data_IF_550714917180
#
_entry.id   IF_550714917180
#
_cell.length_a   1.000
_cell.length_b   1.000
_cell.length_c   1.000
_cell.angle_alpha   90.00
_cell.angle_beta   90.00
_cell.angle_gamma   90.00
#
_symmetry.space_group_name_H-M   'P 1'
#
loop_
_entity.id
_entity.type
_entity.pdbx_description
1 polymer ?
#
# COMPACT_ATOMS: atom_id res chain seq x y z
N UNK A 1 -21.41 -17.54 4.19
CA UNK A 1 -20.97 -17.74 2.54
C UNK A 1 -19.61 -17.74 2.83
N UNK A 2 -19.06 -19.23 2.44
CA UNK A 2 -17.92 -19.29 2.19
C UNK A 2 -17.74 -18.70 0.69
N UNK A 3 -16.74 -17.57 0.24
CA UNK A 3 -16.44 -17.83 -1.31
C UNK A 3 -14.95 -18.73 -1.75
N UNK A 4 -15.25 -19.84 -2.60
CA UNK A 4 -14.55 -20.30 -3.01
C UNK A 4 -13.65 -19.52 -4.05
N UNK A 5 -12.10 -19.66 -3.48
CA UNK A 5 -11.24 -19.10 -4.12
C UNK A 5 -10.82 -19.55 -5.71
N UNK A 6 -10.81 -19.02 -7.05
CA UNK A 6 -11.32 -19.53 -8.36
C UNK A 6 -9.94 -20.01 -8.53
N UNK A 7 -10.05 -21.18 -9.23
CA UNK A 7 -8.19 -21.77 -9.34
C UNK A 7 -7.63 -21.03 -10.88
N UNK A 8 -6.92 -19.78 -10.38
CA UNK A 8 -5.97 -19.69 -11.65
C UNK A 8 -4.67 -18.91 -10.98
N UNK A 9 -4.67 -18.80 -9.64
CA UNK A 9 -3.27 -18.56 -9.07
C UNK A 9 -2.01 -19.13 -9.88
N UNK A 10 -0.92 -18.55 -10.29
CA UNK A 10 0.45 -19.44 -10.71
C UNK A 10 1.07 -19.29 -9.64
N UNK A 11 1.79 -20.35 -8.75
CA UNK A 11 2.38 -20.31 -7.63
C UNK A 11 3.91 -20.96 -8.23
N UNK A 12 5.32 -20.03 -8.17
CA UNK A 12 6.48 -20.66 -8.24
C UNK A 12 7.03 -20.70 -7.17
N UNK A 13 7.44 -21.80 -7.06
CA UNK A 13 8.46 -22.19 -5.47
C UNK A 13 10.26 -22.00 -5.89
N UNK A 14 10.80 -21.17 -5.52
CA UNK A 14 12.71 -21.38 -5.76
C UNK A 14 13.17 -20.61 -4.59
N UNK A 15 14.07 -21.28 -4.59
CA UNK A 15 15.02 -20.82 -3.45
C UNK A 15 14.33 -20.42 -1.90
N UNK A 16 13.45 -20.26 -1.57
CA UNK A 16 12.35 -20.44 -0.26
C UNK A 16 11.73 -19.15 -0.38
N UNK A 17 11.66 -18.48 -2.21
CA UNK A 17 10.46 -17.30 -2.56
C UNK A 17 9.15 -18.04 -3.01
N UNK A 18 7.58 -17.57 -2.06
CA UNK A 18 6.88 -18.38 -2.79
C UNK A 18 6.35 -16.87 -3.63
N UNK A 19 5.80 -17.18 -5.16
CA UNK A 19 5.09 -16.33 -5.85
C UNK A 19 4.02 -16.86 -6.51
N UNK A 20 3.10 -15.68 -5.69
CA UNK A 20 1.64 -15.77 -6.60
C UNK A 20 0.81 -14.85 -7.48
N UNK A 21 0.33 -14.89 -8.39
CA UNK A 21 0.13 -14.59 -9.15
C UNK A 21 -1.45 -14.21 -9.77
N UNK A 22 -2.34 -13.50 -9.25
CA UNK A 22 -3.72 -13.72 -9.87
C UNK A 22 -3.45 -13.07 -11.30
N UNK A 23 -3.52 -13.78 -12.43
CA UNK A 23 -3.54 -13.04 -13.84
C UNK A 23 -4.52 -12.22 -14.06
N UNK A 24 -5.80 -12.83 -13.76
CA UNK A 24 -6.87 -12.48 -13.73
C UNK A 24 -7.45 -10.94 -12.71
N UNK A 25 -7.04 -10.32 -12.33
CA UNK A 25 -6.35 -9.22 -11.65
C UNK A 25 -6.57 -8.05 -12.32
N UNK A 26 -7.26 -7.09 -12.48
CA UNK A 26 -7.62 -5.76 -13.18
C UNK A 26 -6.12 -4.96 -12.96
N UNK A 27 -5.37 -4.35 -14.02
CA UNK A 27 -4.11 -3.48 -14.04
C UNK A 27 -4.41 -2.41 -14.03
N UNK A 28 -5.97 -2.34 -14.53
CA UNK A 28 -6.65 -0.63 -14.71
C UNK A 28 -7.64 -1.15 -13.95
N UNK A 29 -7.83 -0.13 -12.89
CA UNK A 29 -9.17 0.41 -12.19
C UNK A 29 -10.51 1.07 -12.73
N UNK A 30 -11.49 0.56 -12.67
CA UNK A 30 -12.59 1.83 -13.83
C UNK A 30 -13.56 2.53 -12.51
N UNK A 31 -13.36 2.00 -10.83
CA UNK A 31 -13.79 2.51 -9.84
C UNK A 31 -13.22 3.92 -9.08
N UNK A 32 -13.96 4.47 -8.83
CA UNK A 32 -12.91 5.99 -8.46
C UNK A 32 -13.66 5.72 -6.57
N UNK A 33 -14.29 4.99 -6.05
CA UNK A 33 -14.64 5.53 -4.93
C UNK A 33 -14.06 4.28 -3.54
N UNK A 34 -12.94 4.85 -3.23
CA UNK A 34 -11.75 3.86 -2.18
C UNK A 34 -12.98 3.94 -1.29
N UNK A 35 -13.00 2.91 -0.73
CA UNK A 35 -13.73 2.35 1.09
C UNK A 35 -12.52 2.30 1.67
N UNK A 36 -11.85 1.72 1.51
CA UNK A 36 -10.43 0.89 2.43
C UNK A 36 -9.23 1.51 1.25
N UNK A 37 -7.76 2.18 2.37
CA UNK A 37 -6.98 2.20 1.67
C UNK A 37 -5.88 1.69 2.89
N UNK A 38 -5.03 0.48 2.33
CA UNK A 38 -3.98 0.44 3.40
C UNK A 38 -2.57 0.00 1.92
N UNK A 39 -1.30 1.00 2.70
CA UNK A 39 0.08 1.17 2.10
C UNK A 39 0.81 0.80 2.91
N UNK A 40 1.67 0.06 3.30
CA UNK A 40 2.65 -0.16 3.90
C UNK A 40 4.43 -0.31 3.32
N UNK A 41 5.00 0.52 3.76
CA UNK A 41 6.22 0.05 2.84
C UNK A 41 7.58 0.79 3.61
N UNK A 42 8.62 0.14 3.50
CA UNK A 42 9.99 0.36 3.47
C UNK A 42 10.92 1.13 2.63
N UNK A 43 11.85 1.90 3.36
CA UNK A 43 12.61 3.19 3.04
C UNK A 43 13.98 3.02 3.36
N UNK A 44 14.29 1.33 4.32
CA UNK A 44 15.60 0.97 4.57
C UNK A 44 16.69 0.88 4.08
N UNK A 45 16.51 0.65 2.77
CA UNK A 45 17.44 0.24 1.82
C UNK A 45 17.71 1.59 0.80
N UNK A 46 16.93 2.56 1.25
CA UNK A 46 17.01 4.09 0.44
C UNK A 46 19.17 4.84 0.90
N UNK A 47 19.51 4.96 0.02
CA UNK A 47 21.05 5.36 -0.02
C UNK A 47 20.51 7.28 0.53
N UNK A 48 21.69 7.34 1.34
CA UNK A 48 21.85 8.59 2.16
C UNK A 48 21.24 10.04 0.93
N UNK A 49 21.27 9.59 0.16
CA UNK A 49 20.41 10.92 -0.49
C UNK A 49 19.23 10.90 -0.80
N UNK A 50 18.30 10.21 -0.17
CA UNK A 50 16.66 9.74 0.60
C UNK A 50 16.49 10.36 1.69
N UNK A 51 17.04 11.37 2.56
CA UNK A 51 17.04 11.68 4.07
C UNK A 51 15.37 11.32 4.26
N UNK A 52 14.46 12.62 3.31
CA UNK A 52 13.39 12.93 3.74
C UNK A 52 12.43 11.80 4.49
N UNK A 53 12.82 10.43 3.18
CA UNK A 53 11.90 9.16 3.76
C UNK A 53 13.04 7.98 4.14
N UNK A 54 13.93 8.06 4.31
CA UNK A 54 15.07 7.37 4.61
C UNK A 54 14.71 6.58 5.73
N UNK A 55 14.93 5.30 6.02
CA UNK A 55 15.55 4.39 7.15
C UNK A 55 14.24 4.59 7.96
N UNK A 56 13.15 4.10 7.23
CA UNK A 56 11.85 4.37 8.27
C UNK A 56 10.95 2.83 7.36
N UNK A 57 9.28 2.55 8.02
CA UNK A 57 9.04 1.56 7.42
C UNK A 57 7.60 2.49 7.84
N UNK A 58 6.87 2.68 7.26
CA UNK A 58 5.26 3.52 6.93
C UNK A 58 4.18 2.60 6.64
N UNK A 59 3.36 3.04 7.63
CA UNK A 59 1.98 2.44 7.92
C UNK A 59 0.77 3.20 7.61
N UNK A 60 0.15 3.85 6.45
CA UNK A 60 -0.49 4.28 6.00
C UNK A 60 -1.91 3.59 5.87
N UNK A 61 -2.79 4.02 6.51
CA UNK A 61 -4.85 3.69 6.59
C UNK A 61 -5.56 4.26 6.28
N UNK A 62 -6.43 4.64 5.72
CA UNK A 62 -7.27 5.38 5.44
C UNK A 62 -8.78 4.15 5.09
N UNK A 63 -10.10 4.43 6.18
CA UNK A 63 -11.10 3.63 5.91
C UNK A 63 -11.92 5.25 5.73
N UNK A 64 -13.22 4.83 4.73
CA UNK A 64 -14.35 5.69 4.65
C UNK A 64 -15.48 5.18 5.63
N UNK A 65 -16.12 5.73 6.24
CA UNK A 65 -16.95 5.06 7.41
C UNK A 65 -18.04 6.41 7.68
N UNK A 66 -19.16 6.29 6.34
CA UNK A 66 -20.29 7.35 6.61
C UNK A 66 -19.85 8.15 5.75
N UNK A 67 -19.88 9.47 6.54
CA UNK A 67 -19.42 10.82 5.28
C UNK A 67 -17.73 10.61 5.89
N UNK A 68 -17.26 10.48 6.75
CA UNK A 68 -16.08 10.62 6.65
C UNK A 68 -15.18 9.90 6.80
N UNK A 69 -13.48 9.95 6.46
CA UNK A 69 -12.51 9.58 6.04
C UNK A 69 -11.41 8.93 8.24
N UNK A 70 -11.70 7.91 8.29
CA UNK A 70 -11.18 7.64 9.92
C UNK A 70 -9.46 7.06 9.04
N UNK A 71 -8.30 8.32 9.37
CA UNK A 71 -7.02 7.75 8.73
C UNK A 71 -6.19 7.26 9.96
N UNK A 72 -4.84 6.88 9.65
CA UNK A 72 -3.81 6.53 10.17
C UNK A 72 -2.22 7.00 9.90
N UNK A 73 -1.90 7.57 10.37
CA UNK A 73 -0.36 7.91 9.87
C UNK A 73 0.55 7.26 11.05
N UNK A 74 1.30 6.75 10.37
CA UNK A 74 2.68 5.61 11.33
C UNK A 74 4.09 5.40 10.77
N UNK A 75 5.12 6.17 11.38
CA UNK A 75 6.27 5.95 11.15
C UNK A 75 6.93 4.82 11.94
N UNK A 76 8.10 4.46 11.96
CA UNK A 76 8.67 3.14 12.65
C UNK A 76 10.43 4.21 12.44
N UNK A 77 10.95 3.80 12.62
CA UNK A 77 12.83 4.26 12.57
C UNK A 77 13.05 3.96 13.74
N UNK A 78 14.66 3.59 13.39
CA UNK A 78 15.80 2.95 14.68
C UNK A 78 16.75 3.94 15.05
N UNK A 79 16.38 5.53 14.16
CA UNK A 79 17.20 6.69 14.24
C UNK A 79 16.28 7.94 15.06
N UNK A 80 15.21 7.46 14.96
CA UNK A 80 14.13 8.79 15.34
C UNK A 80 12.72 8.39 15.94
N UNK A 81 12.32 9.56 16.69
CA UNK A 81 11.13 9.06 17.71
C UNK A 81 9.88 8.13 16.68
N UNK A 82 9.32 7.24 17.03
CA UNK A 82 8.03 6.80 16.40
C UNK A 82 6.60 7.65 16.64
N UNK A 83 6.29 7.56 15.25
CA UNK A 83 4.84 8.48 15.21
C UNK A 83 3.49 7.86 14.73
N UNK A 84 2.31 7.47 15.78
CA UNK A 84 1.69 7.04 15.08
C UNK A 84 0.34 8.27 15.93
N UNK A 85 -0.46 8.46 14.27
CA UNK A 85 -1.45 9.73 14.61
C UNK A 85 -2.65 9.13 13.87
N UNK A 86 -3.78 8.99 14.96
CA UNK A 86 -5.18 9.02 14.03
C UNK A 86 -5.37 10.42 13.59
N UNK A 87 -6.21 10.25 12.29
CA UNK A 87 -6.88 11.86 11.79
C UNK A 87 -8.56 11.62 11.30
N UNK A 88 -9.36 12.53 11.57
CA UNK A 88 -10.34 12.51 10.59
C UNK A 88 -10.48 13.52 9.71
N UNK A 89 -10.66 13.23 8.62
CA UNK A 89 -10.74 13.74 7.23
C UNK A 89 -11.76 13.38 6.77
N UNK A 90 -12.09 14.32 5.25
CA UNK A 90 -13.34 14.74 4.75
C UNK A 90 -13.33 13.41 3.82
N UNK A 91 -14.15 13.01 3.53
CA UNK A 91 -14.51 12.36 1.59
C UNK A 91 -13.47 12.76 0.65
N UNK A 92 -12.78 14.19 0.74
CA UNK A 92 -12.56 14.56 -0.44
C UNK A 92 -10.91 14.23 -0.44
N UNK A 93 -10.07 13.15 0.72
CA UNK A 93 -9.21 12.85 1.25
C UNK A 93 -9.27 11.38 0.26
N UNK A 94 -10.23 10.59 0.08
CA UNK A 94 -10.28 8.96 -0.85
C UNK A 94 -10.05 9.64 -2.24
N UNK A 95 -10.48 10.71 -2.78
CA UNK A 95 -10.40 10.90 -4.00
C UNK A 95 -9.19 11.78 -4.43
N UNK A 96 -8.63 12.37 -3.65
CA UNK A 96 -6.85 13.09 -3.52
C UNK A 96 -6.08 11.13 -3.34
N UNK A 97 -6.52 10.11 -2.89
CA UNK A 97 -5.96 9.19 -2.74
C UNK A 97 -5.66 8.65 -4.28
N UNK A 98 -7.14 8.45 -4.90
CA UNK A 98 -7.18 7.72 -6.39
C UNK A 98 -6.63 8.54 -7.19
N UNK A 99 -6.49 9.69 -7.27
CA UNK A 99 -5.62 10.98 -8.04
C UNK A 99 -3.94 10.59 -7.73
N UNK A 100 -3.67 10.06 -6.83
CA UNK A 100 -2.04 9.70 -6.75
C UNK A 100 -2.50 7.83 -7.24
N UNK A 101 -3.07 7.07 -7.00
CA UNK A 101 -3.10 5.71 -7.55
C UNK A 101 -2.86 5.63 -9.17
N UNK A 102 -3.77 6.75 -9.54
CA UNK A 102 -4.08 6.59 -11.33
C UNK A 102 -2.94 7.26 -11.52
N UNK A 103 -2.10 8.53 -11.04
CA UNK A 103 -0.83 9.33 -11.38
C UNK A 103 0.18 8.40 -11.66
N UNK A 104 0.21 8.00 -10.48
CA UNK A 104 1.08 6.48 -10.10
C UNK A 104 1.04 5.57 -10.71
N UNK A 105 0.08 5.06 -11.92
CA UNK A 105 -0.13 3.37 -12.17
C UNK A 105 -0.14 2.54 -10.79
N UNK A 106 -0.25 2.60 -9.64
CA UNK A 106 0.09 1.53 -8.78
C UNK A 106 -0.91 -0.10 -8.52
N UNK A 107 -1.95 0.21 -9.66
CA UNK A 107 -2.61 -1.23 -9.92
C UNK A 107 -1.95 -2.10 -11.14
N UNK A 108 -0.93 -1.44 -11.31
CA UNK A 108 0.03 -1.92 -12.35
C UNK A 108 0.50 -3.85 -12.07
N UNK A 109 0.95 -3.54 -10.36
CA UNK A 109 1.29 -4.58 -9.94
C UNK A 109 0.22 -5.73 -8.89
N UNK A 110 -0.93 -5.11 -9.35
CA UNK A 110 -2.13 -5.88 -8.59
C UNK A 110 -2.28 -7.32 -8.74
N UNK A 111 -2.98 -8.14 -7.93
CA UNK A 111 -2.34 -9.64 -8.23
C UNK A 111 -1.27 -10.60 -7.65
N UNK A 112 0.32 -9.51 -7.40
CA UNK A 112 1.40 -10.25 -7.60
C UNK A 112 1.20 -9.98 -6.19
N UNK A 113 1.47 -11.17 -5.62
CA UNK A 113 2.35 -11.09 -4.15
C UNK A 113 3.55 -12.37 -4.17
N UNK A 114 4.71 -11.52 -3.80
CA UNK A 114 5.70 -12.37 -2.89
C UNK A 114 6.18 -12.53 -1.84
N UNK A 115 6.74 -13.52 -1.47
CA UNK A 115 7.31 -13.88 -0.02
C UNK A 115 8.30 -14.38 -0.43
N UNK A 116 9.46 -13.96 0.28
CA UNK A 116 10.60 -14.87 0.60
C UNK A 116 10.63 -15.25 2.63
N UNK A 117 10.52 -16.39 2.19
CA UNK A 117 10.53 -17.53 3.52
C UNK A 117 11.35 -16.91 4.40
N UNK A 118 11.36 -16.38 5.57
CA UNK A 118 12.68 -16.05 6.71
C UNK A 118 12.78 -14.46 6.52
N UNK A 119 12.37 -13.65 5.25
CA UNK A 119 11.98 -12.42 5.64
C UNK A 119 10.87 -11.96 6.59
N UNK A 120 11.33 -10.84 7.17
CA UNK A 120 9.84 -10.10 7.87
C UNK A 120 9.03 -9.47 6.68
N UNK A 121 7.53 -9.46 7.18
CA UNK A 121 6.86 -8.24 5.85
C UNK A 121 7.13 -6.26 6.20
N UNK A 122 8.42 -6.39 6.66
CA UNK A 122 8.48 -4.68 7.04
C UNK A 122 9.57 -4.67 5.88
N UNK A 123 10.10 -5.48 4.99
CA UNK A 123 11.45 -5.18 4.25
C UNK A 123 11.30 -4.27 2.96
N UNK A 124 10.20 -4.79 2.62
CA UNK A 124 9.60 -4.69 1.04
C UNK A 124 8.25 -3.69 1.13
N UNK A 125 7.01 -3.81 0.32
CA UNK A 125 6.16 -3.26 0.40
C UNK A 125 4.60 -3.97 0.04
N UNK A 126 3.71 -3.55 0.84
CA UNK A 126 2.11 -3.88 0.81
C UNK A 126 0.87 -3.13 0.28
N UNK A 127 0.24 -3.26 -0.58
CA UNK A 127 -0.62 -2.14 -1.01
C UNK A 127 -1.75 -2.72 -1.35
N UNK A 128 -3.28 -2.23 -0.84
CA UNK A 128 -4.46 -2.50 -0.91
C UNK A 128 -5.57 -1.43 -1.19
N UNK A 129 -6.14 -1.74 -1.65
CA UNK A 129 -7.05 -0.61 -1.83
C UNK A 129 -8.62 -1.12 -2.22
N UNK A 130 -9.36 -1.25 -1.34
CA UNK A 130 -10.52 -1.83 -2.08
C UNK A 130 -11.41 -0.54 -2.24
N UNK A 131 -12.56 -0.64 -3.14
CA UNK A 131 -13.52 -0.03 -3.66
C UNK A 131 -14.99 -0.45 -3.60
N UNK A 132 -15.73 0.56 -3.35
CA UNK A 132 -17.41 0.51 -3.10
C UNK A 132 -17.81 -0.32 -4.12
N UNK A 133 -17.50 -0.31 -4.97
CA UNK A 133 -17.93 -1.63 -6.47
C UNK A 133 -17.41 -3.08 -6.04
N UNK A 134 -16.41 -2.91 -5.33
CA UNK A 134 -15.77 -4.47 -4.65
C UNK A 134 -14.63 -4.82 -5.81
N UNK A 135 -14.16 -3.96 -6.93
CA UNK A 135 -13.07 -4.05 -7.20
C UNK A 135 -11.99 -3.55 -6.11
N UNK A 136 -10.59 -4.35 -6.50
CA UNK A 136 -10.10 -4.28 -6.03
C UNK A 136 -8.23 -4.20 -6.13
N UNK A 137 -7.52 -3.70 -5.43
CA UNK A 137 -6.34 -3.88 -5.80
C UNK A 137 -5.16 -4.30 -4.75
N UNK A 138 -4.77 -5.34 -4.77
CA UNK A 138 -4.18 -5.98 -3.81
C UNK A 138 -2.32 -6.53 -4.34
N UNK A 139 -1.22 -6.08 -3.90
CA UNK A 139 -0.11 -6.56 -4.26
C UNK A 139 0.98 -6.24 -2.81
N UNK A 140 1.53 -7.37 -2.92
CA UNK A 140 2.75 -7.40 -1.82
C UNK A 140 3.88 -8.13 -2.31
N UNK A 141 5.36 -7.58 -1.84
CA UNK A 141 6.30 -8.51 -1.74
C UNK A 141 7.18 -7.97 -0.56
N UNK A 142 7.34 -9.31 0.26
CA UNK A 142 8.19 -8.98 1.44
C UNK A 142 9.82 -8.22 1.04
N UNK A 143 10.11 -8.50 -0.13
CA UNK A 143 11.96 -8.48 0.08
C UNK A 143 11.96 -6.90 -0.98
N UNK A 144 11.09 -6.71 -1.89
CA UNK A 144 10.99 -5.55 -2.83
C UNK A 144 9.82 -4.64 -2.47
N UNK A 145 10.59 -3.23 -2.31
CA UNK A 145 9.63 -1.88 -2.43
C UNK A 145 9.12 -1.77 -3.79
N UNK A 146 7.94 -2.05 -4.95
CA UNK A 146 7.47 -1.86 -5.59
C UNK A 146 6.83 -0.67 -5.98
N UNK A 147 6.64 0.55 -4.92
CA UNK A 147 6.43 2.10 -4.90
C UNK A 147 7.45 2.65 -5.85
N UNK A 148 7.48 3.38 -6.61
CA UNK A 148 8.36 4.57 -7.12
C UNK A 148 8.73 5.42 -5.73
N UNK A 149 9.52 5.81 -5.46
CA UNK A 149 10.20 6.98 -4.85
C UNK A 149 9.20 8.19 -4.96
N UNK A 150 8.45 8.77 -5.80
CA UNK A 150 7.28 10.04 -6.07
C UNK A 150 6.34 9.50 -5.87
N UNK A 151 5.71 7.99 -5.98
CA UNK A 151 4.04 7.93 -5.25
C UNK A 151 4.44 7.67 -3.75
N UNK A 152 5.72 7.26 -3.04
CA UNK A 152 5.60 7.00 -1.56
C UNK A 152 6.08 8.78 -1.42
N UNK A 153 6.50 9.47 -1.71
CA UNK A 153 6.96 11.27 -1.44
C UNK A 153 5.29 11.62 -1.60
N UNK A 154 4.01 11.08 -3.13
CA UNK A 154 2.86 11.69 -2.75
C UNK A 154 2.08 10.93 -1.57
N UNK A 155 1.44 10.00 -1.42
CA UNK A 155 1.42 9.30 -0.16
C UNK A 155 1.44 10.08 0.59
N UNK A 156 2.87 10.04 1.46
CA UNK A 156 3.19 10.67 2.37
C UNK A 156 2.73 12.12 2.85
N UNK A 157 2.65 12.76 1.62
CA UNK A 157 2.54 14.55 1.54
C UNK A 157 1.40 14.56 2.03
N UNK A 158 0.61 13.43 1.33
CA UNK A 158 -0.90 13.73 1.60
C UNK A 158 -1.30 13.22 2.98
N UNK A 159 -0.98 12.06 3.45
CA UNK A 159 -0.85 12.01 5.13
C UNK A 159 -0.79 13.20 6.34
N UNK A 160 0.79 13.36 5.45
CA UNK A 160 1.25 14.54 6.70
C UNK A 160 0.19 15.98 6.41
N UNK A 161 -0.80 16.27 5.51
CA UNK A 161 -1.30 17.59 5.78
C UNK A 161 -2.19 17.32 6.90
N UNK A 162 -2.80 16.10 7.78
CA UNK A 162 -3.71 15.87 8.57
C UNK A 162 -2.65 15.83 9.91
N UNK A 163 -1.63 16.31 10.13
CA UNK A 163 -0.96 15.98 11.21
C UNK A 163 -0.84 17.30 11.74
N UNK A 164 -1.45 18.15 11.53
CA UNK A 164 -1.56 19.78 12.26
C UNK A 164 -2.07 19.94 14.03
#
# INVERSE_FOLDING_TARGET
>A
MLRFFKKKDMIEEDGGIVKKVNVDAPKIIKSTQIVIFECKFSTFAFLDSDEEIGNRVYILEARLENEFVNGRYRHRSRFENNVDVIFKAEQSFMERLQRIIEEHNLAKNNGVCVEVKGLPDMYGAKLRVDYESGERIYTSNNQDNFLSVSAMKAMLRLFRTQLS
#
